data_IF_643492408178
#
_entry.id   IF_643492408178
#
_cell.length_a   1.000
_cell.length_b   1.000
_cell.length_c   1.000
_cell.angle_alpha   90.00
_cell.angle_beta   90.00
_cell.angle_gamma   90.00
#
_symmetry.space_group_name_H-M   'P 1'
#
loop_
_entity.id
_entity.type
_entity.pdbx_description
1 polymer ?
#
# COMPACT_ATOMS: atom_id res chain seq x y z
N UNK A 1 -41.77 11.43 -6.33
CA UNK A 1 -41.25 11.61 -7.55
C UNK A 1 -39.66 10.94 -7.27
N UNK A 2 -39.35 9.83 -7.87
CA UNK A 2 -38.57 8.78 -7.75
C UNK A 2 -37.14 9.15 -8.50
N UNK A 3 -36.88 10.43 -9.34
CA UNK A 3 -36.14 10.84 -9.85
C UNK A 3 -34.90 11.59 -8.72
N UNK A 4 -35.36 11.86 -7.68
CA UNK A 4 -34.66 12.60 -6.84
C UNK A 4 -33.69 11.44 -5.74
N UNK A 5 -34.35 10.53 -5.50
CA UNK A 5 -33.54 9.83 -5.26
C UNK A 5 -32.47 9.02 -5.59
N UNK A 6 -32.35 8.54 -7.25
CA UNK A 6 -31.13 8.36 -7.97
C UNK A 6 -29.82 9.84 -7.70
N UNK A 7 -30.49 10.44 -7.61
CA UNK A 7 -29.72 11.89 -7.38
C UNK A 7 -29.09 11.93 -6.19
N UNK A 8 -29.54 11.46 -5.22
CA UNK A 8 -29.06 11.70 -3.75
C UNK A 8 -27.75 10.25 -3.29
N UNK A 9 -28.56 8.93 -4.22
CA UNK A 9 -27.50 7.78 -4.14
C UNK A 9 -25.97 8.00 -5.06
N UNK A 10 -26.01 8.72 -6.02
CA UNK A 10 -25.14 9.18 -6.85
C UNK A 10 -24.40 10.21 -6.26
N UNK A 11 -24.81 10.90 -5.67
CA UNK A 11 -23.78 11.95 -4.56
C UNK A 11 -23.44 11.50 -3.41
N UNK A 12 -24.38 9.92 -2.94
CA UNK A 12 -23.44 9.79 -1.79
C UNK A 12 -22.35 9.11 -2.21
N UNK A 13 -22.27 7.93 -3.56
CA UNK A 13 -21.26 7.37 -3.56
C UNK A 13 -19.66 8.08 -4.06
N UNK A 14 -19.95 9.29 -5.15
CA UNK A 14 -18.71 10.29 -4.88
C UNK A 14 -18.49 10.54 -3.76
N UNK A 15 -19.08 10.86 -3.18
CA UNK A 15 -18.45 11.62 -1.59
C UNK A 15 -17.83 10.08 -1.07
N UNK A 16 -18.22 9.04 -0.72
CA UNK A 16 -17.22 8.03 -0.49
C UNK A 16 -16.00 7.57 -1.24
N UNK A 17 -15.80 7.91 -2.66
CA UNK A 17 -15.17 7.60 -3.39
C UNK A 17 -13.82 8.71 -2.96
N UNK A 18 -14.20 10.12 -3.20
CA UNK A 18 -13.42 11.09 -2.47
C UNK A 18 -12.65 10.53 -0.92
N UNK A 19 -13.48 10.23 -0.13
CA UNK A 19 -12.96 10.05 1.10
C UNK A 19 -11.98 8.44 0.75
N UNK A 20 -12.63 7.67 -0.01
CA UNK A 20 -11.54 6.70 -0.55
C UNK A 20 -9.87 6.99 -1.06
N UNK A 21 -10.17 8.20 -1.74
CA UNK A 21 -8.99 8.76 -2.47
C UNK A 21 -8.37 9.75 -1.24
N UNK A 22 -8.75 10.15 -0.69
CA UNK A 22 -8.13 10.94 0.66
C UNK A 22 -7.19 10.15 1.26
N UNK A 23 -7.80 9.00 2.09
CA UNK A 23 -7.67 8.22 2.81
C UNK A 23 -6.11 7.52 2.49
N UNK A 24 -6.25 6.83 0.77
CA UNK A 24 -5.25 6.67 0.01
C UNK A 24 -3.88 7.44 -0.10
N UNK A 25 -4.66 8.53 -0.39
CA UNK A 25 -3.32 9.80 -0.45
C UNK A 25 -2.46 9.69 1.06
N UNK A 26 -3.32 9.85 1.99
CA UNK A 26 -2.81 10.41 3.37
C UNK A 26 -2.18 8.85 4.01
N UNK A 27 -2.52 7.90 3.88
CA UNK A 27 -1.58 6.50 3.82
C UNK A 27 -0.55 6.17 2.90
N UNK A 28 -0.17 6.62 2.09
CA UNK A 28 0.81 6.84 1.26
C UNK A 28 1.28 7.96 1.83
N UNK A 29 1.24 9.14 1.79
CA UNK A 29 1.95 10.29 2.54
C UNK A 29 2.88 9.83 4.01
N UNK A 30 2.56 9.15 4.67
CA UNK A 30 2.64 8.07 5.66
C UNK A 30 3.50 7.79 5.79
N UNK A 31 2.94 6.12 5.00
CA UNK A 31 4.50 5.48 4.31
C UNK A 31 5.27 5.99 3.75
N UNK A 32 5.26 7.01 2.62
CA UNK A 32 6.84 8.00 2.44
C UNK A 32 7.60 9.02 3.68
N UNK A 33 6.93 9.27 4.90
CA UNK A 33 7.51 9.63 5.25
C UNK A 33 7.95 8.79 6.81
N UNK A 34 7.52 7.64 6.53
CA UNK A 34 8.18 6.57 7.53
C UNK A 34 9.72 6.34 7.22
N UNK A 35 10.36 6.64 8.27
CA UNK A 35 11.91 6.47 8.75
C UNK A 35 12.20 5.19 8.91
N UNK A 36 13.02 4.35 7.93
CA UNK A 36 13.73 3.39 8.69
C UNK A 36 14.23 3.53 10.09
N UNK A 37 14.95 2.68 10.47
CA UNK A 37 15.62 2.63 11.63
C UNK A 37 16.51 1.59 11.40
N UNK A 38 17.77 1.97 11.51
CA UNK A 38 18.98 0.60 11.26
C UNK A 38 18.47 -0.15 12.96
N UNK A 39 18.84 -1.76 12.55
CA UNK A 39 18.15 -2.73 13.00
C UNK A 39 16.63 -2.88 13.65
N UNK A 40 15.67 -2.60 12.19
CA UNK A 40 14.39 -2.50 12.22
C UNK A 40 14.56 -3.97 11.36
N UNK A 41 13.50 -4.66 12.54
CA UNK A 41 12.77 -5.98 11.46
C UNK A 41 12.01 -5.60 10.51
N UNK A 42 12.39 -6.38 9.37
CA UNK A 42 11.70 -6.08 8.09
C UNK A 42 11.29 -7.15 6.90
N UNK A 43 9.72 -7.27 6.36
CA UNK A 43 9.82 -8.17 5.30
C UNK A 43 10.17 -8.18 4.00
N UNK A 44 11.03 -8.42 3.39
CA UNK A 44 11.22 -8.66 2.03
C UNK A 44 10.01 -8.56 1.02
N UNK A 45 9.50 -8.13 0.36
CA UNK A 45 8.80 -8.67 -0.75
C UNK A 45 9.04 -8.64 -2.24
N UNK A 46 9.21 -10.18 -2.14
CA UNK A 46 10.15 -10.86 -3.62
C UNK A 46 8.71 -10.64 -4.74
N UNK A 47 9.50 -9.69 -5.40
CA UNK A 47 8.40 -9.47 -6.91
C UNK A 47 8.37 -10.47 -7.88
N UNK A 48 9.25 -11.35 -7.82
CA UNK A 48 9.98 -12.90 -8.56
C UNK A 48 8.67 -13.76 -8.49
N UNK A 49 7.48 -13.52 -9.32
CA UNK A 49 6.35 -14.27 -9.71
C UNK A 49 7.07 -15.69 -10.32
N UNK A 50 6.53 -16.77 -9.13
CA UNK A 50 6.59 -18.08 -9.80
C UNK A 50 5.41 -18.58 -10.09
N UNK A 51 5.47 -18.94 -11.76
CA UNK A 51 4.43 -20.08 -12.21
C UNK A 51 4.00 -21.55 -10.90
N UNK A 52 3.07 -21.33 -10.41
CA UNK A 52 2.68 -22.83 -9.61
C UNK A 52 1.70 -22.73 -10.55
N UNK A 53 1.56 -24.64 -10.95
CA UNK A 53 0.11 -24.87 -11.64
C UNK A 53 -1.04 -24.23 -11.15
N UNK A 54 -1.54 -23.69 -11.86
CA UNK A 54 -2.33 -22.47 -12.01
C UNK A 54 -2.84 -21.51 -11.36
N UNK A 55 -1.48 -20.93 -11.02
CA UNK A 55 -1.29 -19.64 -9.96
C UNK A 55 -0.11 -19.12 -10.15
N UNK A 56 -0.04 -17.50 -10.03
CA UNK A 56 1.10 -16.57 -10.27
C UNK A 56 1.52 -16.28 -8.82
N UNK A 57 2.17 -16.48 -7.81
CA UNK A 57 2.25 -16.22 -6.46
C UNK A 57 3.79 -15.44 -6.95
N UNK A 58 3.50 -14.29 -5.91
CA UNK A 58 4.70 -13.32 -5.29
C UNK A 58 4.91 -14.13 -4.21
N UNK A 59 6.31 -14.12 -3.80
CA UNK A 59 6.17 -14.51 -2.03
C UNK A 59 7.24 -13.36 -1.31
N UNK A 60 6.61 -13.24 0.31
CA UNK A 60 7.20 -12.41 1.22
C UNK A 60 8.74 -13.38 1.71
N UNK A 61 9.86 -12.97 1.79
CA UNK A 61 11.03 -13.73 2.22
C UNK A 61 11.29 -13.17 3.53
N UNK A 62 11.72 -14.15 4.29
CA UNK A 62 12.05 -14.21 6.64
C UNK A 62 11.90 -12.42 6.92
N UNK A 63 12.23 -12.25 8.14
CA UNK A 63 12.24 -11.57 8.71
C UNK A 63 13.54 -10.67 8.27
N UNK A 64 14.27 -9.91 7.91
CA UNK A 64 15.81 -8.82 7.48
C UNK A 64 15.76 -8.42 8.38
N UNK A 65 17.22 -7.82 9.03
CA UNK A 65 17.46 -6.45 9.54
C UNK A 65 17.91 -5.30 9.08
N UNK A 66 18.02 -4.15 8.92
CA UNK A 66 18.37 -3.15 8.24
C UNK A 66 19.58 -2.82 9.11
N UNK A 67 20.37 -2.76 7.86
CA UNK A 67 22.08 -2.49 8.51
C UNK A 67 22.55 -1.19 8.36
N UNK A 68 21.75 -0.39 7.03
CA UNK A 68 21.96 0.74 6.94
C UNK A 68 20.66 1.61 5.92
N UNK A 69 20.49 2.66 5.99
CA UNK A 69 19.42 3.81 5.86
C UNK A 69 19.80 4.66 4.42
N UNK A 70 19.66 4.86 3.65
CA UNK A 70 20.14 5.62 2.21
C UNK A 70 19.43 7.19 2.47
N UNK A 71 20.02 8.13 2.24
CA UNK A 71 19.10 9.32 2.47
C UNK A 71 18.00 9.41 1.27
N UNK A 72 18.20 8.60 0.43
CA UNK A 72 16.64 8.53 -0.74
C UNK A 72 16.01 7.27 -0.69
N UNK A 73 16.09 6.55 0.70
CA UNK A 73 15.11 5.41 1.21
C UNK A 73 15.36 4.20 0.52
N UNK A 74 16.24 4.19 0.12
CA UNK A 74 17.10 3.01 -0.08
C UNK A 74 17.70 2.28 1.08
N UNK A 75 17.39 1.01 1.22
CA UNK A 75 17.84 0.35 2.28
C UNK A 75 19.03 -1.05 2.29
N UNK A 76 19.95 -0.97 2.59
CA UNK A 76 21.02 -2.06 2.99
C UNK A 76 20.57 -3.51 4.05
N UNK A 77 20.24 -4.45 4.06
CA UNK A 77 19.87 -5.53 4.29
C UNK A 77 21.37 -6.04 5.30
#
# INVERSE_FOLDING_TARGET
MAYDQAGEERKLQLQELEELRLEAYENSRIYKQREFQVSQKMLLFNSRLKLIVGKLCSRWDDPFITTKVLPYGGVEL
#
